data_IF_401572180022
#
_entry.id   IF_401572180022
#
_cell.length_a   1.000
_cell.length_b   1.000
_cell.length_c   1.000
_cell.angle_alpha   90.00
_cell.angle_beta   90.00
_cell.angle_gamma   90.00
#
_symmetry.space_group_name_H-M   'P 1'
#
loop_
_entity.id
_entity.type
_entity.pdbx_description
1 polymer ?
#
# COMPACT_ATOMS: atom_id res chain seq x y z
N UNK A 1 49.51 33.08 7.11
CA UNK A 1 49.10 32.38 8.16
C UNK A 1 48.00 31.53 8.02
N UNK A 2 47.67 30.26 8.08
CA UNK A 2 46.75 29.02 8.27
C UNK A 2 46.10 29.22 9.13
N UNK A 3 44.47 29.58 9.49
CA UNK A 3 44.33 28.69 10.43
C UNK A 3 42.49 28.24 9.73
N UNK A 4 42.46 27.03 9.10
CA UNK A 4 42.51 25.44 9.99
C UNK A 4 41.35 25.49 10.68
N UNK A 5 40.68 24.11 10.34
CA UNK A 5 39.42 23.38 10.75
C UNK A 5 38.76 23.95 11.76
N UNK A 6 37.24 23.35 11.94
CA UNK A 6 36.91 22.37 12.45
C UNK A 6 35.32 21.70 11.81
N UNK A 7 35.46 20.87 10.71
CA UNK A 7 34.44 20.02 9.93
C UNK A 7 34.05 18.74 10.81
N UNK A 8 32.42 18.91 11.15
CA UNK A 8 32.07 17.84 12.04
C UNK A 8 31.69 16.62 11.21
N UNK A 9 32.21 15.77 11.03
CA UNK A 9 32.38 14.48 10.01
C UNK A 9 30.68 14.11 10.74
N UNK A 10 29.79 14.28 10.04
CA UNK A 10 28.65 13.53 10.26
C UNK A 10 29.07 11.80 9.38
N UNK A 11 29.15 10.69 9.73
CA UNK A 11 28.75 9.70 9.41
C UNK A 11 28.27 9.34 7.75
N UNK A 12 28.62 8.45 7.23
CA UNK A 12 27.85 8.29 6.09
C UNK A 12 26.56 7.49 6.11
N UNK A 13 25.32 8.00 5.77
CA UNK A 13 24.10 7.44 5.69
C UNK A 13 24.66 5.88 4.95
N UNK A 14 24.51 5.11 5.27
CA UNK A 14 24.32 3.82 4.24
C UNK A 14 23.59 3.80 3.19
N UNK A 15 23.48 3.36 2.09
CA UNK A 15 22.75 3.37 1.01
C UNK A 15 21.69 2.13 1.00
N UNK A 16 20.80 2.34 1.64
CA UNK A 16 19.79 1.74 1.69
C UNK A 16 18.93 1.90 0.27
N UNK A 17 19.21 1.59 -1.00
CA UNK A 17 18.30 2.06 -2.11
C UNK A 17 18.34 0.49 -2.95
N UNK A 18 18.75 -0.53 -2.07
CA UNK A 18 18.60 -1.88 -2.19
C UNK A 18 17.41 -2.76 -2.32
N UNK A 19 16.82 -2.25 -0.92
CA UNK A 19 15.00 -3.00 -0.49
C UNK A 19 14.13 -2.12 -1.22
N UNK A 20 14.14 -0.99 -2.37
CA UNK A 20 13.34 -0.33 -2.94
C UNK A 20 13.24 -0.84 -4.60
N UNK A 21 14.79 -1.55 -5.05
CA UNK A 21 14.65 -1.78 -6.17
C UNK A 21 13.50 -3.40 -6.79
N UNK A 22 13.36 -4.00 -5.44
CA UNK A 22 12.85 -5.76 -5.75
C UNK A 22 10.82 -5.15 -5.99
N UNK A 23 10.61 -3.90 -5.53
CA UNK A 23 9.58 -3.73 -5.34
C UNK A 23 8.92 -3.30 -7.06
N UNK A 24 9.61 -3.16 -8.05
CA UNK A 24 9.58 -3.26 -9.46
C UNK A 24 9.53 -4.21 -10.25
N UNK A 25 9.93 -5.14 -9.54
CA UNK A 25 10.00 -6.89 -10.62
C UNK A 25 8.67 -7.40 -11.03
N UNK A 26 7.42 -7.30 -10.24
CA UNK A 26 6.09 -8.24 -10.40
C UNK A 26 5.17 -7.75 -11.06
N UNK A 27 5.65 -7.22 -12.59
CA UNK A 27 5.11 -6.64 -13.71
C UNK A 27 5.50 -7.54 -14.56
N UNK A 28 4.53 -8.71 -14.61
CA UNK A 28 4.21 -9.75 -15.89
C UNK A 28 3.07 -10.47 -15.63
N UNK A 29 2.66 -11.25 -17.31
CA UNK A 29 1.34 -11.33 -17.20
C UNK A 29 1.07 -13.02 -16.22
N UNK A 30 0.70 -13.21 -14.87
CA UNK A 30 0.41 -14.36 -14.44
C UNK A 30 -0.56 -15.16 -15.28
N UNK A 31 0.12 -16.45 -15.36
CA UNK A 31 -0.85 -17.58 -16.22
C UNK A 31 -1.72 -18.04 -15.36
N UNK A 32 -2.93 -18.25 -15.45
CA UNK A 32 -3.84 -18.14 -14.73
C UNK A 32 -4.00 -19.99 -14.42
N UNK A 33 -3.25 -21.12 -15.13
CA UNK A 33 -3.34 -22.21 -15.34
C UNK A 33 -2.98 -23.51 -14.32
N UNK A 34 -1.94 -22.58 -12.86
CA UNK A 34 -1.44 -23.50 -12.01
C UNK A 34 -1.60 -23.38 -10.71
N UNK A 35 -2.91 -22.52 -10.38
CA UNK A 35 -2.67 -22.04 -8.82
C UNK A 35 -3.99 -22.40 -8.20
N UNK A 36 -4.18 -24.07 -8.81
CA UNK A 36 -5.04 -24.97 -8.07
C UNK A 36 -4.38 -25.66 -6.64
N UNK A 37 -3.96 -25.44 -6.08
CA UNK A 37 -2.84 -25.76 -4.58
C UNK A 37 -2.74 -25.10 -3.60
N UNK A 38 -3.33 -24.95 -2.49
CA UNK A 38 -2.98 -24.70 -1.21
C UNK A 38 -2.55 -22.60 -0.64
N UNK A 39 -3.65 -22.44 -0.77
CA UNK A 39 -4.18 -21.34 0.67
C UNK A 39 -4.73 -22.18 1.24
N UNK A 40 -3.83 -23.06 2.50
CA UNK A 40 -4.81 -23.45 3.86
C UNK A 40 -5.76 -22.51 4.43
N UNK A 41 -6.84 -22.71 4.93
CA UNK A 41 -7.27 -21.78 5.91
C UNK A 41 -6.75 -21.51 7.15
N UNK A 42 -5.88 -22.23 6.83
CA UNK A 42 -5.00 -21.96 8.59
C UNK A 42 -4.21 -20.96 8.35
N UNK A 43 -3.61 -20.62 7.18
CA UNK A 43 -2.68 -19.18 7.08
C UNK A 43 -3.09 -18.32 7.16
N UNK A 44 -5.17 -17.97 7.45
CA UNK A 44 -5.56 -16.94 7.31
C UNK A 44 -6.20 -16.99 9.03
N UNK A 45 -6.27 -17.72 9.37
CA UNK A 45 -6.45 -18.02 11.11
C UNK A 45 -5.42 -17.22 11.79
N UNK A 46 -4.02 -17.88 11.28
CA UNK A 46 -2.67 -17.05 12.08
C UNK A 46 -2.62 -16.16 11.94
N UNK A 47 -3.38 -15.40 11.01
CA UNK A 47 -3.36 -13.83 11.12
C UNK A 47 -4.19 -12.79 12.15
N UNK A 48 -5.82 -13.55 12.48
CA UNK A 48 -7.25 -13.06 13.11
C UNK A 48 -6.07 -13.13 14.46
N UNK A 49 -5.29 -13.84 14.87
CA UNK A 49 -4.98 -13.92 16.14
C UNK A 49 -3.71 -13.53 17.11
N UNK A 50 -3.57 -11.89 16.25
CA UNK A 50 -2.63 -11.07 17.57
C UNK A 50 -3.18 -9.85 18.29
N UNK A 51 -3.99 -10.36 18.73
CA UNK A 51 -4.22 -8.88 19.73
C UNK A 51 -3.14 -9.15 21.18
N UNK A 52 -2.24 -9.28 20.82
CA UNK A 52 -1.03 -8.99 22.00
C UNK A 52 -1.13 -7.60 22.20
N UNK A 53 -2.22 -6.71 22.91
CA UNK A 53 -2.94 -5.98 23.54
C UNK A 53 -1.64 -5.99 24.69
N UNK A 54 -0.86 -5.33 24.87
CA UNK A 54 0.70 -4.83 25.76
C UNK A 54 1.69 -5.39 26.21
N UNK A 55 2.10 -6.37 25.15
CA UNK A 55 4.03 -6.50 24.96
C UNK A 55 4.59 -5.40 24.66
N UNK A 56 5.48 -4.91 25.17
CA UNK A 56 6.45 -3.77 24.53
C UNK A 56 6.78 -4.00 22.93
N UNK A 57 6.33 -3.27 22.30
CA UNK A 57 6.52 -3.55 20.66
C UNK A 57 7.99 -2.46 20.58
N UNK A 58 8.69 -2.96 19.50
CA UNK A 58 9.67 -2.70 18.92
C UNK A 58 9.56 -1.46 17.64
N UNK A 59 10.05 -0.11 17.23
CA UNK A 59 9.58 0.29 16.52
C UNK A 59 9.52 -0.10 14.95
N UNK A 60 10.52 -1.45 15.09
CA UNK A 60 10.25 -2.41 13.97
C UNK A 60 9.05 -3.20 13.69
N UNK A 61 8.91 -3.65 14.78
CA UNK A 61 7.62 -4.31 14.72
C UNK A 61 6.41 -3.85 14.45
N UNK A 62 6.50 -2.43 14.55
CA UNK A 62 4.84 -1.37 14.70
C UNK A 62 5.37 -0.70 12.96
N UNK A 63 6.05 -1.27 12.51
CA UNK A 63 6.23 -0.50 11.15
C UNK A 63 6.46 -1.93 9.80
N UNK A 64 6.70 -2.70 10.69
CA UNK A 64 6.30 -4.16 10.10
C UNK A 64 4.67 -4.38 9.82
N UNK A 65 4.14 -4.40 10.77
CA UNK A 65 3.01 -4.33 11.02
C UNK A 65 1.49 -3.32 10.24
N UNK A 66 2.32 -2.29 9.91
CA UNK A 66 1.65 -0.97 9.23
C UNK A 66 1.95 -1.56 7.75
N UNK A 67 3.13 -2.05 7.78
CA UNK A 67 3.28 -2.43 5.97
C UNK A 67 2.70 -3.51 5.64
N UNK A 68 1.94 -4.71 6.74
CA UNK A 68 0.94 -5.39 5.86
C UNK A 68 -0.18 -4.99 5.88
N UNK A 69 -0.62 -4.07 6.40
CA UNK A 69 -1.85 -3.66 6.59
C UNK A 69 -1.97 -2.76 5.14
N UNK A 70 -0.82 -1.83 5.03
CA UNK A 70 -0.74 -0.98 3.80
C UNK A 70 -1.01 -1.95 2.55
N UNK A 71 -0.12 -3.62 2.58
CA UNK A 71 -0.48 -4.66 1.66
C UNK A 71 -1.30 -5.21 1.48
N UNK A 72 -2.23 -5.53 2.84
CA UNK A 72 -3.66 -5.89 2.71
C UNK A 72 -4.53 -4.75 1.67
N UNK A 73 -4.77 -3.57 2.41
CA UNK A 73 -5.35 -2.75 1.77
C UNK A 73 -5.36 -2.90 -0.03
N UNK A 74 -3.54 -3.12 -0.06
CA UNK A 74 -3.45 -2.60 -2.20
C UNK A 74 -3.86 -4.06 -2.34
N UNK A 75 -3.89 -5.38 -1.95
CA UNK A 75 -4.53 -6.28 -2.35
C UNK A 75 -6.00 -5.92 -2.87
N UNK A 76 -6.86 -5.78 -1.29
CA UNK A 76 -8.55 -5.09 -1.27
C UNK A 76 -8.54 -4.28 -2.38
N UNK A 77 -7.99 -3.08 -2.97
CA UNK A 77 -7.91 -2.07 -3.77
C UNK A 77 -7.73 -2.62 -5.08
N UNK A 78 -6.89 -3.78 -5.40
CA UNK A 78 -6.90 -4.40 -7.00
C UNK A 78 -7.76 -5.64 -7.06
N UNK A 79 -8.76 -6.04 -5.67
CA UNK A 79 -10.05 -6.98 -5.98
C UNK A 79 -11.26 -5.62 -6.89
N UNK A 80 -10.94 -4.71 -6.38
CA UNK A 80 -12.15 -3.80 -6.54
C UNK A 80 -11.80 -3.08 -7.68
N UNK A 81 -10.62 -2.81 -8.20
CA UNK A 81 -10.04 -2.23 -9.53
C UNK A 81 -10.24 -3.43 -10.72
N UNK A 82 -10.38 -5.11 -10.19
CA UNK A 82 -10.66 -5.86 -11.30
C UNK A 82 -12.06 -5.80 -10.91
N UNK A 83 -12.69 -5.97 -10.53
CA UNK A 83 -13.94 -5.39 -10.83
C UNK A 83 -14.88 -4.56 -11.71
N UNK A 84 -14.15 -3.26 -11.01
CA UNK A 84 -14.39 -2.35 -11.90
C UNK A 84 -13.92 -2.51 -13.43
N UNK A 85 -12.88 -3.27 -13.83
CA UNK A 85 -12.34 -3.00 -15.19
C UNK A 85 -13.18 -4.40 -15.67
N UNK A 86 -13.80 -5.37 -15.23
CA UNK A 86 -15.07 -6.31 -16.21
C UNK A 86 -16.36 -5.79 -16.07
N UNK A 87 -16.74 -4.84 -15.49
CA UNK A 87 -17.92 -4.12 -15.24
C UNK A 87 -17.90 -2.71 -16.66
N UNK A 88 -16.87 -2.00 -16.46
CA UNK A 88 -16.69 -0.98 -17.60
C UNK A 88 -15.66 -1.15 -18.64
N UNK A 89 -16.15 -2.21 -18.71
CA UNK A 89 -15.64 -2.66 -20.26
C UNK A 89 -15.18 -1.51 -21.30
N UNK A 90 -15.96 -0.61 -21.75
CA UNK A 90 -15.87 0.69 -23.01
C UNK A 90 -14.58 1.23 -22.35
N UNK A 91 -14.63 1.22 -20.72
CA UNK A 91 -13.63 2.62 -20.23
C UNK A 91 -12.18 1.88 -19.59
N UNK A 92 -12.66 0.95 -19.70
CA UNK A 92 -11.25 0.06 -19.05
C UNK A 92 -10.38 0.56 -19.59
N UNK A 93 -9.47 0.94 -20.93
CA UNK A 93 -8.58 1.54 -20.87
C UNK A 93 -8.48 3.17 -19.83
N UNK A 94 -9.33 3.28 -19.81
CA UNK A 94 -9.29 5.09 -19.31
C UNK A 94 -9.18 5.05 -17.59
N UNK A 95 -9.46 3.68 -16.90
CA UNK A 95 -9.86 3.37 -15.72
C UNK A 95 -8.38 2.96 -15.18
N UNK A 96 -7.99 2.38 -16.37
CA UNK A 96 -6.33 1.65 -16.37
C UNK A 96 -5.17 2.84 -16.28
N UNK A 97 -5.63 3.92 -16.97
CA UNK A 97 -4.78 4.89 -16.88
C UNK A 97 -5.11 5.56 -16.02
N UNK A 98 -6.27 6.17 -15.85
CA UNK A 98 -6.02 6.94 -14.22
C UNK A 98 -5.50 6.09 -13.06
N UNK A 99 -5.88 5.05 -13.13
CA UNK A 99 -5.18 4.28 -11.80
C UNK A 99 -3.19 4.34 -11.82
N UNK A 100 -2.51 3.88 -13.29
CA UNK A 100 -1.61 4.39 -13.46
C UNK A 100 -1.12 5.53 -13.12
N UNK A 101 -1.83 6.92 -13.72
CA UNK A 101 -1.72 7.94 -13.01
C UNK A 101 -1.93 8.32 -10.85
N UNK A 102 -2.72 7.34 -10.85
CA UNK A 102 -2.50 7.66 -9.20
C UNK A 102 -1.67 6.96 -8.10
N UNK A 103 -1.11 5.71 -9.30
CA UNK A 103 0.28 4.75 -8.68
C UNK A 103 1.01 5.86 -8.67
N UNK A 104 1.34 6.63 -9.45
CA UNK A 104 2.55 7.41 -9.34
C UNK A 104 2.37 9.09 -8.36
N UNK A 105 1.30 9.57 -8.21
CA UNK A 105 0.76 10.34 -7.42
C UNK A 105 1.07 9.67 -6.28
N UNK A 106 0.48 8.88 -5.90
CA UNK A 106 0.51 8.18 -4.37
C UNK A 106 2.27 7.99 -4.05
N UNK A 107 2.78 7.47 -5.15
CA UNK A 107 4.76 7.06 -4.37
C UNK A 107 4.85 8.12 -4.77
N UNK A 108 4.67 9.55 -5.34
CA UNK A 108 5.66 10.72 -5.04
C UNK A 108 4.65 11.98 -3.57
N UNK A 109 3.58 11.46 -3.89
CA UNK A 109 3.40 11.95 -2.77
C UNK A 109 3.71 11.46 -1.16
N UNK A 110 3.72 10.38 -1.19
CA UNK A 110 4.53 9.27 0.50
C UNK A 110 5.93 9.25 0.34
N UNK A 111 6.69 9.23 -0.99
CA UNK A 111 8.08 9.65 -0.92
C UNK A 111 8.33 10.89 -0.38
N UNK A 112 7.88 12.10 -0.68
CA UNK A 112 7.65 13.41 -0.04
C UNK A 112 7.19 13.36 1.77
N UNK A 113 6.30 12.26 1.84
CA UNK A 113 6.38 12.63 3.34
C UNK A 113 6.81 11.43 4.00
N UNK A 114 7.82 10.72 3.55
CA UNK A 114 9.46 9.43 3.81
C UNK A 114 10.50 10.87 4.21
N UNK A 115 10.52 12.13 3.42
CA UNK A 115 11.56 12.76 3.03
C UNK A 115 11.28 13.31 4.04
N UNK A 116 10.12 14.13 4.59
CA UNK A 116 9.35 14.89 6.36
C UNK A 116 9.89 14.75 7.07
N UNK A 117 9.85 12.66 7.74
CA UNK A 117 10.29 12.21 9.10
C UNK A 117 11.85 11.91 8.71
N UNK A 118 12.73 11.69 7.58
CA UNK A 118 13.75 11.71 7.18
C UNK A 118 15.02 11.72 8.87
N UNK A 119 14.62 12.24 9.70
CA UNK A 119 15.42 12.54 10.86
C UNK A 119 15.05 11.39 11.33
N UNK A 120 14.51 10.66 12.01
CA UNK A 120 13.68 9.53 12.60
C UNK A 120 13.67 8.07 12.01
N UNK A 121 13.42 6.92 13.04
CA UNK A 121 13.05 5.67 12.94
C UNK A 121 11.70 5.89 12.15
N UNK A 122 10.69 6.40 12.71
CA UNK A 122 9.11 6.82 12.62
C UNK A 122 9.08 6.98 10.93
N UNK A 123 9.90 6.96 10.00
CA UNK A 123 10.09 8.10 8.40
C UNK A 123 9.34 6.23 7.73
N UNK A 124 9.24 5.06 8.32
CA UNK A 124 9.03 4.01 7.53
C UNK A 124 7.39 3.88 7.75
N UNK A 125 7.25 4.10 9.18
CA UNK A 125 5.93 3.87 9.84
C UNK A 125 4.93 5.17 9.06
N UNK A 126 5.78 6.41 8.78
CA UNK A 126 4.38 7.38 8.32
C UNK A 126 4.76 7.07 6.33
N UNK A 127 5.87 6.30 6.06
CA UNK A 127 5.17 5.96 4.35
C UNK A 127 4.30 4.88 4.62
N UNK A 128 4.56 4.08 5.04
CA UNK A 128 3.25 2.62 5.14
C UNK A 128 1.55 3.12 5.47
N UNK A 129 1.95 4.03 6.81
CA UNK A 129 0.71 4.93 6.71
C UNK A 129 -0.04 5.81 5.91
N UNK A 130 1.01 6.39 4.91
CA UNK A 130 0.23 7.43 3.73
C UNK A 130 -0.32 6.98 2.44
N UNK A 131 0.43 5.46 2.54
CA UNK A 131 0.15 5.05 1.50
C UNK A 131 -1.22 3.97 1.51
N UNK A 132 -1.18 3.39 3.04
CA UNK A 132 -2.48 2.81 3.33
C UNK A 132 -3.58 3.86 3.27
N UNK A 133 -3.69 4.81 3.80
CA UNK A 133 -4.80 5.96 3.48
C UNK A 133 -4.99 6.31 2.26
N UNK A 134 -4.31 6.57 1.34
CA UNK A 134 -4.26 6.96 0.11
C UNK A 134 -5.27 5.62 -0.79
N UNK A 135 -4.86 4.15 -0.76
CA UNK A 135 -5.47 2.87 -0.88
C UNK A 135 -6.21 3.19 -0.67
N UNK A 136 -6.90 3.41 0.66
CA UNK A 136 -8.43 2.82 1.34
C UNK A 136 -9.17 4.41 0.69
N UNK A 137 -8.66 5.25 0.54
CA UNK A 137 -9.52 6.69 -0.02
C UNK A 137 -9.63 5.89 -1.88
N UNK A 138 -8.53 5.65 -2.74
CA UNK A 138 -8.77 5.31 -3.99
C UNK A 138 -9.87 4.05 -4.19
N UNK A 139 -9.44 3.12 -2.83
CA UNK A 139 -10.37 1.64 -3.37
C UNK A 139 -12.13 2.36 -2.84
N UNK A 140 -12.82 3.19 -2.03
CA UNK A 140 -13.66 4.01 -2.12
C UNK A 140 -14.37 4.71 -3.34
N UNK A 141 -13.00 5.44 -3.86
CA UNK A 141 -13.15 6.28 -5.44
C UNK A 141 -13.83 5.42 -6.37
N UNK A 142 -13.26 4.11 -6.47
CA UNK A 142 -13.21 3.34 -7.40
C UNK A 142 -14.48 2.72 -7.50
N UNK A 143 -15.01 2.24 -5.89
CA UNK A 143 -16.45 1.78 -5.48
C UNK A 143 -17.24 3.33 -5.63
N UNK A 144 -17.15 3.55 -5.62
CA UNK A 144 -18.19 4.72 -5.76
C UNK A 144 -18.44 5.02 -7.10
N UNK A 145 -17.78 4.91 -8.13
CA UNK A 145 -17.81 5.62 -9.55
C UNK A 145 -18.16 4.35 -10.16
N UNK A 146 -17.28 3.28 -9.90
CA UNK A 146 -17.95 2.26 -11.13
C UNK A 146 -18.26 1.14 -10.70
N UNK A 147 -18.67 0.95 -9.04
CA UNK A 147 -19.13 -0.60 -8.70
C UNK A 147 -20.41 -0.28 -7.79
N UNK A 148 -21.13 0.97 -7.81
CA UNK A 148 -22.47 1.69 -6.95
C UNK A 148 -23.14 2.29 -7.91
N UNK A 149 -24.77 2.14 -7.91
CA UNK A 149 -25.50 3.14 -8.93
C UNK A 149 -25.97 3.89 -7.49
N UNK A 150 -26.72 4.78 -8.46
CA UNK A 150 -26.95 6.14 -7.49
C UNK A 150 -28.85 5.91 -7.42
N UNK A 151 -29.45 4.48 -7.78
CA UNK A 151 -30.91 4.17 -7.58
C UNK A 151 -30.73 3.21 -7.02
N UNK A 152 -31.70 2.41 -6.61
CA UNK A 152 -31.84 1.23 -5.01
C UNK A 152 -31.04 -0.36 -5.68
N UNK A 153 -30.13 0.17 -7.38
CA UNK A 153 -30.06 -1.32 -7.54
C UNK A 153 -28.63 -1.76 -6.50
N UNK A 154 -28.50 -2.77 -6.31
CA UNK A 154 -27.44 -3.55 -5.54
C UNK A 154 -26.10 -2.90 -6.15
N UNK A 155 -24.49 -2.80 -5.60
CA UNK A 155 -23.65 -2.47 -5.45
C UNK A 155 -23.14 -3.52 -6.29
N UNK A 156 -22.13 -3.77 -7.16
CA UNK A 156 -21.29 -4.74 -7.77
C UNK A 156 -20.35 -5.40 -6.35
N UNK A 157 -20.02 -4.78 -5.86
CA UNK A 157 -19.30 -4.97 -4.25
C UNK A 157 -19.75 -4.25 -3.14
N UNK A 158 -19.44 -4.73 -2.23
CA UNK A 158 -19.89 -3.84 -1.14
C UNK A 158 -19.10 -2.58 -0.69
N UNK A 159 -19.75 -1.67 0.02
CA UNK A 159 -19.12 0.10 0.24
C UNK A 159 -17.65 -0.97 0.82
N UNK A 160 -16.15 -0.38 1.06
CA UNK A 160 -15.06 -0.28 1.04
C UNK A 160 -14.78 -0.07 2.92
N UNK A 161 -15.98 0.99 3.11
CA UNK A 161 -15.76 2.10 4.44
C UNK A 161 -16.21 0.68 5.85
N UNK A 162 -15.75 -0.55 5.45
CA UNK A 162 -15.68 -1.24 6.94
C UNK A 162 -14.43 -1.15 7.61
N UNK A 163 -13.20 -0.82 7.33
CA UNK A 163 -12.34 -0.64 8.06
C UNK A 163 -11.75 0.24 9.32
N UNK A 164 -12.96 0.96 9.93
CA UNK A 164 -12.93 1.59 11.11
C UNK A 164 -13.69 0.51 12.07
N UNK A 165 -12.65 -0.13 12.35
CA UNK A 165 -13.06 -1.39 13.82
C UNK A 165 -11.77 -1.84 14.10
#
# INVERSE_FOLDING_TARGET
>A
VLLAFLAHDSPPCGDDESELRHLSKFRGPLQISELVGMVTVEKLVSYADSTHENDPQTMREIQQAEKTKMEIASEEMDAYLAEALIAEVEQKNAIQNAQSLWEQYANAHCDAVYERWSGGSVRFFEYYRCHKELILERTHVIWKEFLTYPDNTPPVLPDPKKWDE
#
